data_IF_202996167702
#
_entry.id   IF_202996167702
#
_cell.length_a   1.000
_cell.length_b   1.000
_cell.length_c   1.000
_cell.angle_alpha   90.00
_cell.angle_beta   90.00
_cell.angle_gamma   90.00
#
_symmetry.space_group_name_H-M   'P 1'
#
loop_
_entity.id
_entity.type
_entity.pdbx_description
1 polymer ?
#
# COMPACT_ATOMS: atom_id res chain seq x y z
N UNK A 1 -1.25 -29.78 8.28
CA UNK A 1 -1.72 -28.47 7.27
C UNK A 1 -0.55 -27.80 7.31
N UNK A 2 0.10 -27.77 6.01
CA UNK A 2 0.93 -26.99 5.69
C UNK A 2 0.77 -25.03 5.90
N UNK A 3 1.37 -23.84 6.06
CA UNK A 3 0.93 -22.95 6.36
C UNK A 3 0.09 -22.33 4.72
N UNK A 4 0.81 -22.83 3.52
CA UNK A 4 0.32 -22.48 2.44
C UNK A 4 -1.22 -22.91 2.51
N UNK A 5 -1.37 -24.25 2.52
CA UNK A 5 -3.05 -25.00 2.70
C UNK A 5 -3.62 -24.20 3.49
N UNK A 6 -3.68 -23.58 4.58
CA UNK A 6 -3.96 -22.69 5.52
C UNK A 6 -4.75 -21.66 4.92
N UNK A 7 -3.76 -20.93 4.04
CA UNK A 7 -3.33 -19.60 4.03
C UNK A 7 -4.87 -19.65 2.63
N UNK A 8 -4.67 -20.38 1.62
CA UNK A 8 -5.12 -20.81 0.42
C UNK A 8 -7.02 -21.37 0.87
N UNK A 9 -7.04 -21.77 2.07
CA UNK A 9 -8.61 -22.28 2.70
C UNK A 9 -9.34 -20.78 3.33
N UNK A 10 -8.58 -19.75 3.65
CA UNK A 10 -9.07 -18.73 3.73
C UNK A 10 -9.17 -17.63 2.98
N UNK A 11 -8.99 -17.85 1.69
CA UNK A 11 -9.08 -17.53 0.09
C UNK A 11 -10.62 -18.17 -0.05
N UNK A 12 -10.47 -19.13 -0.16
CA UNK A 12 -11.70 -20.01 -0.78
C UNK A 12 -13.04 -19.54 0.17
N UNK A 13 -12.61 -19.35 1.80
CA UNK A 13 -13.86 -19.35 2.73
C UNK A 13 -14.13 -18.02 2.34
N UNK A 14 -13.63 -17.12 1.88
CA UNK A 14 -13.56 -15.68 1.40
C UNK A 14 -14.60 -15.49 0.21
N UNK A 15 -14.81 -16.84 -0.46
CA UNK A 15 -15.28 -16.59 -2.09
C UNK A 15 -14.77 -15.85 -2.96
N UNK A 16 -13.35 -15.50 -2.50
CA UNK A 16 -12.54 -14.30 -3.69
C UNK A 16 -12.17 -15.20 -5.26
N UNK A 17 -12.32 -16.63 -5.20
CA UNK A 17 -11.63 -17.51 -6.18
C UNK A 17 -13.05 -17.02 -7.29
N UNK A 18 -14.42 -16.88 -6.75
CA UNK A 18 -15.08 -16.80 -7.54
C UNK A 18 -15.24 -15.58 -8.76
N UNK A 19 -15.13 -15.79 -10.10
CA UNK A 19 -15.07 -14.71 -10.92
C UNK A 19 -16.66 -14.68 -11.40
N UNK A 20 -16.54 -13.18 -12.09
CA UNK A 20 -17.76 -13.00 -13.03
C UNK A 20 -17.55 -13.94 -13.94
N UNK A 21 -18.80 -13.46 -14.69
CA UNK A 21 -19.56 -14.68 -15.63
C UNK A 21 -18.93 -15.00 -17.22
N UNK A 22 -17.76 -13.46 -17.63
CA UNK A 22 -16.95 -13.12 -18.39
C UNK A 22 -15.66 -12.65 -18.26
N UNK A 23 -14.98 -13.55 -18.86
CA UNK A 23 -13.41 -13.23 -18.35
C UNK A 23 -12.98 -13.06 -19.84
N UNK A 24 -12.60 -11.86 -19.81
CA UNK A 24 -11.49 -10.81 -20.52
C UNK A 24 -10.40 -12.15 -20.66
N UNK A 25 -9.78 -11.73 -22.15
CA UNK A 25 -8.39 -12.19 -22.49
C UNK A 25 -7.21 -12.29 -21.91
N UNK A 26 -6.76 -11.15 -21.43
CA UNK A 26 -5.91 -10.70 -20.48
C UNK A 26 -5.94 -11.24 -19.29
N UNK A 27 -7.10 -11.81 -18.50
CA UNK A 27 -7.19 -12.28 -17.18
C UNK A 27 -7.52 -13.60 -17.42
N UNK A 28 -7.61 -14.29 -18.67
CA UNK A 28 -6.61 -15.61 -18.92
C UNK A 28 -5.75 -16.70 -17.92
N UNK A 29 -4.65 -15.73 -17.80
CA UNK A 29 -3.84 -16.04 -16.99
C UNK A 29 -3.66 -16.16 -15.45
N UNK A 30 -4.73 -15.87 -15.38
CA UNK A 30 -4.70 -15.84 -13.83
C UNK A 30 -6.28 -16.77 -13.36
N UNK A 31 -6.58 -17.37 -14.58
CA UNK A 31 -7.96 -18.12 -14.53
C UNK A 31 -7.41 -19.28 -14.35
N UNK A 32 -8.62 -20.26 -13.52
CA UNK A 32 -8.00 -21.79 -13.30
C UNK A 32 -8.85 -22.52 -14.37
N UNK A 33 -10.27 -22.45 -14.57
CA UNK A 33 -11.08 -22.77 -15.32
C UNK A 33 -12.52 -22.44 -15.17
N UNK A 34 -13.59 -22.59 -15.95
CA UNK A 34 -14.81 -22.59 -15.88
C UNK A 34 -16.17 -23.32 -15.48
N UNK A 35 -16.72 -22.88 -14.66
CA UNK A 35 -17.79 -23.54 -13.37
C UNK A 35 -19.09 -22.89 -13.93
N UNK A 36 -20.04 -23.49 -14.34
CA UNK A 36 -21.73 -22.69 -14.20
C UNK A 36 -21.34 -21.52 -14.59
N UNK A 37 -20.61 -21.22 -16.10
CA UNK A 37 -20.51 -20.11 -16.32
C UNK A 37 -20.04 -19.17 -15.70
N UNK A 38 -19.41 -19.42 -14.45
CA UNK A 38 -18.40 -18.50 -13.74
C UNK A 38 -16.70 -18.59 -14.14
N UNK A 39 -16.39 -17.56 -13.79
CA UNK A 39 -14.44 -18.15 -14.13
C UNK A 39 -14.61 -18.14 -12.85
N UNK A 40 -13.41 -19.29 -12.73
CA UNK A 40 -12.52 -19.66 -11.25
C UNK A 40 -11.23 -19.13 -11.20
N UNK A 41 -10.77 -18.05 -10.41
CA UNK A 41 -9.40 -17.31 -10.66
C UNK A 41 -8.26 -18.38 -9.44
N UNK A 42 -7.23 -18.46 -9.81
CA UNK A 42 -6.34 -19.51 -9.23
C UNK A 42 -6.30 -18.44 -7.85
N UNK A 43 -6.13 -19.85 -6.72
CA UNK A 43 -5.53 -18.96 -5.95
C UNK A 43 -4.11 -18.77 -5.55
N UNK A 44 -3.60 -19.77 -6.13
CA UNK A 44 -2.10 -19.70 -5.90
C UNK A 44 -1.47 -18.65 -6.68
N UNK A 45 -2.09 -18.05 -7.82
CA UNK A 45 -1.92 -16.84 -8.40
C UNK A 45 -2.27 -15.60 -7.52
N UNK A 46 -3.61 -15.49 -7.05
CA UNK A 46 -4.17 -14.83 -6.17
C UNK A 46 -2.60 -14.50 -5.11
N UNK A 47 -2.68 -15.24 -4.13
CA UNK A 47 -1.14 -16.04 -3.33
C UNK A 47 -0.13 -14.81 -3.41
N UNK A 48 0.09 -15.41 -4.95
CA UNK A 48 1.99 -14.84 -5.73
C UNK A 48 1.64 -13.43 -5.51
N UNK A 49 0.74 -12.83 -6.21
CA UNK A 49 0.15 -11.22 -6.73
C UNK A 49 -0.15 -10.84 -4.91
N UNK A 50 -0.84 -10.88 -4.01
CA UNK A 50 -0.87 -10.60 -3.01
C UNK A 50 0.46 -10.43 -2.03
N UNK A 51 1.37 -11.69 -2.33
CA UNK A 51 2.74 -11.30 -1.44
C UNK A 51 3.33 -10.13 -1.79
N UNK A 52 3.51 -9.82 -3.50
CA UNK A 52 4.32 -8.72 -4.21
C UNK A 52 4.04 -7.38 -3.84
N UNK A 53 2.60 -7.24 -3.71
CA UNK A 53 1.54 -6.03 -3.09
C UNK A 53 2.24 -5.86 -1.60
N UNK A 54 1.65 -6.86 -0.72
CA UNK A 54 2.10 -6.40 0.24
C UNK A 54 3.47 -5.92 0.79
N UNK A 55 4.80 -6.95 0.34
CA UNK A 55 6.24 -6.72 0.30
C UNK A 55 6.23 -5.33 -0.20
N UNK A 56 5.51 -4.86 -1.18
CA UNK A 56 5.72 -3.63 -2.20
C UNK A 56 4.90 -2.33 -0.86
N UNK A 57 3.60 -2.53 -0.38
CA UNK A 57 3.46 -1.78 0.69
C UNK A 57 4.23 -1.56 2.16
N UNK A 58 4.96 -3.10 2.41
CA UNK A 58 5.89 -3.39 3.34
C UNK A 58 7.18 -2.14 3.29
N UNK A 59 8.11 -2.04 1.81
CA UNK A 59 8.98 -1.19 1.56
C UNK A 59 8.50 0.07 1.73
N UNK A 60 7.54 0.51 1.31
CA UNK A 60 7.15 2.02 1.12
C UNK A 60 6.73 2.45 2.35
N UNK A 61 6.02 1.54 2.95
CA UNK A 61 5.77 2.05 4.91
C UNK A 61 7.44 2.16 5.66
N UNK A 62 8.47 1.98 5.41
CA UNK A 62 9.78 1.93 5.79
C UNK A 62 10.10 3.93 5.97
N UNK A 63 9.23 4.39 4.78
CA UNK A 63 9.43 6.23 4.63
C UNK A 63 8.59 6.13 5.71
N UNK A 64 9.03 7.22 7.10
CA UNK A 64 8.07 7.82 8.17
C UNK A 64 6.87 8.73 7.25
N UNK A 65 7.25 9.24 5.90
CA UNK A 65 6.64 10.15 5.27
C UNK A 65 5.61 9.99 4.26
N UNK A 66 5.83 8.20 4.14
CA UNK A 66 4.86 7.23 3.30
C UNK A 66 3.28 7.71 3.14
N UNK A 67 2.41 8.13 2.05
CA UNK A 67 1.21 8.32 2.14
C UNK A 67 0.15 7.54 1.48
N UNK A 68 -0.72 6.47 2.07
CA UNK A 68 -1.04 6.00 1.03
C UNK A 68 -3.01 6.71 0.44
N UNK A 69 -3.30 6.34 0.09
CA UNK A 69 -4.48 6.54 -0.67
C UNK A 69 -5.22 5.44 -0.96
N UNK A 70 -6.39 5.09 -0.30
CA UNK A 70 -7.74 4.39 -0.53
C UNK A 70 -8.65 4.51 -1.30
N UNK A 71 -9.08 4.14 -2.16
CA UNK A 71 -10.11 4.09 -2.56
C UNK A 71 -11.06 2.59 -3.31
N UNK A 72 -12.53 3.27 -2.94
CA UNK A 72 -13.38 2.63 -3.49
C UNK A 72 -14.92 3.20 -3.60
N UNK A 73 -15.31 2.38 -4.62
CA UNK A 73 -17.15 2.41 -4.75
C UNK A 73 -17.94 1.84 -4.12
N UNK A 74 -17.53 1.02 -3.75
CA UNK A 74 -18.87 0.22 -3.00
C UNK A 74 -19.38 0.55 -1.61
N UNK A 75 -19.94 1.61 -0.78
CA UNK A 75 -19.84 1.74 0.51
C UNK A 75 -20.01 0.66 1.41
N UNK A 76 -20.43 -0.32 0.81
CA UNK A 76 -19.62 -1.41 1.75
C UNK A 76 -18.34 -1.81 2.46
N UNK A 77 -17.56 -1.11 1.55
CA UNK A 77 -15.94 -0.96 1.86
C UNK A 77 -15.72 -0.30 2.76
N UNK A 78 -16.40 0.80 3.20
CA UNK A 78 -16.19 1.97 3.95
C UNK A 78 -15.95 2.07 4.94
N UNK A 79 -17.00 1.50 6.10
CA UNK A 79 -16.36 1.21 7.36
C UNK A 79 -15.88 -0.20 7.96
N UNK A 80 -14.80 -0.76 6.98
CA UNK A 80 -13.81 -1.69 7.03
C UNK A 80 -12.76 -0.69 6.80
N UNK A 81 -12.62 0.12 5.51
CA UNK A 81 -11.90 0.90 5.47
C UNK A 81 -11.38 2.08 6.62
N UNK A 82 -12.26 2.66 7.26
CA UNK A 82 -12.27 3.81 8.59
C UNK A 82 -11.77 3.02 9.59
N UNK A 83 -12.30 1.71 9.89
CA UNK A 83 -11.57 1.02 10.69
C UNK A 83 -10.57 0.92 11.19
N UNK A 84 -9.65 0.72 9.84
CA UNK A 84 -8.79 0.10 9.60
C UNK A 84 -7.50 1.17 9.18
N UNK A 85 -7.50 2.30 8.77
CA UNK A 85 -7.23 3.58 8.76
C UNK A 85 -7.12 4.28 10.38
N UNK A 86 -8.67 4.12 10.84
CA UNK A 86 -7.91 4.43 12.53
C UNK A 86 -7.07 3.87 13.24
N UNK A 87 -7.27 2.12 13.01
CA UNK A 87 -5.69 1.65 13.62
C UNK A 87 -4.24 2.06 13.23
N UNK A 88 -3.95 2.69 12.26
CA UNK A 88 -3.06 2.55 11.23
C UNK A 88 -2.77 4.53 11.38
N UNK A 89 -1.54 4.69 12.07
CA UNK A 89 -1.60 6.14 12.43
C UNK A 89 -0.93 6.48 10.94
N UNK A 90 0.19 5.75 10.26
CA UNK A 90 0.52 6.17 9.10
C UNK A 90 -0.41 6.35 8.06
N UNK A 91 -1.55 5.79 7.71
CA UNK A 91 -2.34 5.78 7.35
C UNK A 91 -2.99 7.53 7.05
N UNK A 92 -2.99 8.13 6.01
CA UNK A 92 -3.62 9.22 6.41
C UNK A 92 -4.88 9.48 6.42
N UNK A 93 -5.67 9.83 7.58
CA UNK A 93 -7.20 9.80 7.59
C UNK A 93 -7.60 10.69 6.79
N UNK A 94 -7.07 11.22 5.92
CA UNK A 94 -7.77 11.93 5.14
C UNK A 94 -9.10 11.04 4.85
N UNK A 95 -10.16 11.38 5.11
CA UNK A 95 -11.42 10.98 4.67
C UNK A 95 -11.98 11.65 3.48
N UNK A 96 -11.14 10.55 2.55
CA UNK A 96 -11.47 10.73 1.19
C UNK A 96 -12.74 10.71 0.50
N UNK A 97 -13.64 11.63 0.81
CA UNK A 97 -14.63 11.65 1.27
C UNK A 97 -15.82 11.57 0.20
N UNK A 98 -15.18 10.23 -0.94
CA UNK A 98 -16.09 10.14 -1.91
C UNK A 98 -15.78 11.53 -2.84
N UNK A 99 -14.77 11.83 -3.08
CA UNK A 99 -14.39 13.17 -3.88
C UNK A 99 -13.36 12.68 -5.07
N UNK A 100 -12.83 12.10 -4.55
CA UNK A 100 -12.03 10.80 -5.38
C UNK A 100 -13.16 10.52 -6.92
N UNK A 101 -13.97 10.91 -6.97
CA UNK A 101 -14.85 10.64 -7.93
C UNK A 101 -14.87 12.08 -8.80
N UNK A 102 -14.32 13.01 -8.37
CA UNK A 102 -14.37 14.32 -9.43
C UNK A 102 -12.82 14.28 -10.24
N UNK A 103 -12.98 14.86 -10.97
CA UNK A 103 -12.08 15.08 -12.20
C UNK A 103 -10.89 15.96 -11.57
N UNK A 104 -9.46 15.45 -11.75
CA UNK A 104 -8.21 16.56 -11.19
C UNK A 104 -8.38 16.11 -9.56
N UNK A 105 -8.40 15.13 -9.15
CA UNK A 105 -8.54 15.01 -7.31
C UNK A 105 -6.72 14.89 -7.58
N UNK A 106 -6.23 14.67 -8.07
CA UNK A 106 -4.86 13.94 -8.19
C UNK A 106 -4.67 15.05 -9.00
N UNK A 107 -4.69 15.20 -10.59
CA UNK A 107 -3.47 16.25 -10.91
C UNK A 107 -3.78 17.74 -10.46
N UNK A 108 -4.89 17.75 -10.05
CA UNK A 108 -5.01 19.26 -9.71
C UNK A 108 -5.11 19.54 -8.24
N UNK A 109 -4.28 18.94 -7.43
CA UNK A 109 -4.21 18.93 -5.84
C UNK A 109 -4.18 20.25 -4.82
N UNK A 110 -3.59 20.72 -5.96
CA UNK A 110 -2.96 22.11 -5.21
C UNK A 110 -4.18 23.09 -5.87
N UNK A 111 -5.12 22.72 -6.66
CA UNK A 111 -6.09 24.21 -6.59
C UNK A 111 -6.71 24.85 -5.46
N UNK A 112 -7.05 25.95 -5.48
CA UNK A 112 -7.38 26.92 -4.68
C UNK A 112 -8.76 26.14 -3.95
N UNK A 113 -8.76 25.53 -3.05
CA UNK A 113 -10.15 24.93 -2.52
C UNK A 113 -11.27 25.24 -1.93
N UNK A 114 -11.81 26.31 -2.47
CA UNK A 114 -12.43 27.84 -2.00
C UNK A 114 -13.74 27.13 -2.21
N UNK A 115 -14.32 26.06 -2.74
CA UNK A 115 -15.83 26.25 -2.40
C UNK A 115 -16.41 26.02 -0.85
N UNK A 116 -16.38 27.27 -0.23
CA UNK A 116 -17.01 27.19 1.02
C UNK A 116 -18.69 26.91 1.04
N UNK A 117 -19.04 25.75 0.97
CA UNK A 117 -20.46 25.21 1.39
C UNK A 117 -20.50 26.04 2.89
N UNK A 118 -21.68 26.90 3.85
CA UNK A 118 -21.57 27.23 4.83
C UNK A 118 -21.38 25.93 5.74
N UNK A 119 -21.90 24.96 5.37
CA UNK A 119 -21.92 23.48 6.55
C UNK A 119 -21.15 23.03 5.87
N UNK A 120 -20.25 22.97 5.07
CA UNK A 120 -19.18 21.67 5.19
C UNK A 120 -17.58 21.96 4.74
N UNK A 121 -16.74 21.63 4.96
CA UNK A 121 -15.49 21.69 4.96
C UNK A 121 -15.33 20.17 4.20
N UNK A 122 -15.36 20.72 2.58
CA UNK A 122 -15.56 19.75 1.27
C UNK A 122 -13.75 20.00 0.95
N UNK A 123 -12.79 18.43 1.62
CA UNK A 123 -11.23 18.55 1.23
C UNK A 123 -11.79 17.91 0.14
N UNK A 124 -11.42 18.47 -1.44
CA UNK A 124 -11.37 18.53 -2.51
C UNK A 124 -10.22 17.35 -3.00
N UNK A 125 -9.30 17.67 -2.28
CA UNK A 125 -8.06 16.80 -2.66
C UNK A 125 -7.24 16.43 -1.10
N UNK A 126 -6.19 15.49 -1.75
CA UNK A 126 -5.00 15.15 -0.15
C UNK A 126 -4.51 16.17 0.23
N UNK A 127 -4.25 16.56 0.89
CA UNK A 127 -2.86 17.84 1.50
C UNK A 127 -1.70 17.82 0.96
N UNK A 128 -1.17 16.28 0.63
CA UNK A 128 0.21 15.98 0.09
C UNK A 128 -0.36 14.69 -0.82
N UNK A 129 0.60 14.74 -2.03
CA UNK A 129 0.62 13.39 -2.86
C UNK A 129 0.88 12.37 -2.28
N UNK A 130 -0.17 11.47 -2.73
CA UNK A 130 0.05 10.01 -2.28
C UNK A 130 1.19 9.01 -2.96
N UNK A 131 2.02 8.51 -2.07
CA UNK A 131 3.19 7.77 -3.24
C UNK A 131 2.88 5.98 -3.82
N UNK A 132 1.10 5.84 -3.10
CA UNK A 132 1.00 4.66 -3.40
C UNK A 132 -0.97 5.07 -3.42
N UNK A 133 -1.36 4.41 -4.56
CA UNK A 133 -3.03 4.29 -4.54
C UNK A 133 -3.16 2.54 -4.50
N UNK A 134 -3.96 2.63 -3.41
CA UNK A 134 -4.63 0.96 -3.34
C UNK A 134 -6.28 1.00 -4.14
N UNK A 135 -6.84 0.56 -4.42
CA UNK A 135 -7.83 0.24 -5.18
C UNK A 135 -9.01 -1.18 -5.15
N UNK A 136 -9.68 -1.22 -4.19
CA UNK A 136 -11.05 -2.28 -3.81
C UNK A 136 -11.80 -2.72 -4.63
N UNK A 137 -12.11 -1.64 -5.78
CA UNK A 137 -13.17 -1.79 -6.17
C UNK A 137 -12.48 -1.03 -7.79
N UNK A 138 -13.02 -1.84 -8.93
CA UNK A 138 -12.78 -1.37 -10.30
C UNK A 138 -13.78 -1.05 -10.94
N UNK A 139 -14.92 -0.62 -10.40
CA UNK A 139 -16.29 -0.09 -11.25
C UNK A 139 -15.89 0.98 -11.84
N UNK A 140 -16.67 0.88 -13.19
CA UNK A 140 -16.92 2.07 -14.51
C UNK A 140 -16.82 3.48 -14.29
N UNK A 141 -15.58 3.95 -13.55
CA UNK A 141 -15.28 5.57 -13.68
C UNK A 141 -14.39 6.29 -12.90
N UNK A 142 -13.39 5.74 -12.77
CA UNK A 142 -12.38 6.07 -11.81
C UNK A 142 -11.28 6.53 -12.71
N UNK A 143 -12.02 7.84 -12.65
CA UNK A 143 -10.71 9.04 -13.21
C UNK A 143 -9.25 8.79 -13.09
N UNK A 144 -8.71 8.52 -11.67
CA UNK A 144 -8.05 8.18 -10.73
C UNK A 144 -6.50 6.99 -11.29
N UNK A 145 -7.39 5.93 -12.14
CA UNK A 145 -6.84 5.27 -12.93
C UNK A 145 -5.73 6.17 -13.93
N UNK A 146 -6.37 7.28 -15.09
CA UNK A 146 -5.76 8.01 -15.94
C UNK A 146 -5.01 8.50 -14.79
N UNK A 147 -5.18 9.11 -13.47
CA UNK A 147 -4.73 10.64 -13.32
C UNK A 147 -3.49 9.92 -12.32
N UNK A 148 -3.26 8.83 -11.83
CA UNK A 148 -1.94 8.06 -11.18
C UNK A 148 -1.22 8.17 -12.64
N UNK A 149 -1.62 7.16 -13.14
CA UNK A 149 -1.11 7.09 -14.78
C UNK A 149 -0.06 8.04 -14.67
N UNK A 150 -0.99 9.14 -15.09
CA UNK A 150 -0.44 10.78 -15.57
C UNK A 150 0.71 11.47 -14.14
N UNK A 151 0.76 10.79 -12.87
CA UNK A 151 1.37 11.31 -12.46
C UNK A 151 2.40 10.12 -11.89
N UNK A 152 2.93 9.63 -12.55
CA UNK A 152 3.66 7.65 -12.01
C UNK A 152 3.41 7.43 -10.96
N UNK A 153 2.65 7.26 -10.46
CA UNK A 153 1.57 6.91 -8.68
C UNK A 153 1.19 5.37 -9.48
N UNK A 154 2.43 4.53 -8.34
CA UNK A 154 1.94 3.18 -8.55
C UNK A 154 0.42 2.36 -8.01
N UNK A 155 -0.31 2.20 -8.33
CA UNK A 155 -1.59 1.64 -8.25
C UNK A 155 -1.28 -0.35 -8.09
N UNK A 156 -1.97 -0.35 -6.63
CA UNK A 156 -2.33 -1.59 -6.00
C UNK A 156 -3.95 -1.95 -6.29
N UNK A 157 -4.09 -2.91 -6.93
CA UNK A 157 -5.80 -3.04 -7.11
C UNK A 157 -6.22 -4.38 -7.31
N UNK A 158 -7.56 -4.89 -6.89
CA UNK A 158 -8.21 -5.83 -6.97
C UNK A 158 -8.20 -6.29 -8.39
N UNK A 159 -8.50 -6.65 -9.13
CA UNK A 159 -8.70 -7.08 -10.48
C UNK A 159 -9.47 -8.48 -10.83
N UNK A 160 -10.57 -8.22 -11.22
CA UNK A 160 -11.85 -9.14 -11.54
C UNK A 160 -11.82 -9.19 -13.14
N UNK A 161 -12.49 -10.58 -13.43
CA UNK A 161 -12.38 -11.36 -14.78
C UNK A 161 -13.13 -10.28 -16.05
N UNK A 162 -13.42 -9.76 -15.23
CA UNK A 162 -14.44 -8.78 -16.47
C UNK A 162 -13.91 -7.85 -16.52
N UNK A 163 -12.55 -6.94 -15.74
CA UNK A 163 -11.95 -6.16 -16.27
C UNK A 163 -11.50 -5.59 -17.05
N UNK A 164 -11.73 -4.44 -17.81
CA UNK A 164 -11.19 -4.16 -19.16
C UNK A 164 -10.21 -3.44 -19.11
N UNK A 165 -9.41 -3.96 -20.62
CA UNK A 165 -7.70 -3.70 -20.58
C UNK A 165 -7.35 -2.89 -20.06
N UNK A 166 -8.10 -1.51 -20.80
CA UNK A 166 -7.67 -0.17 -20.66
C UNK A 166 -7.34 0.24 -19.03
N UNK A 167 -8.19 0.02 -18.07
CA UNK A 167 -7.71 -0.24 -16.60
C UNK A 167 -6.38 -1.29 -16.07
N UNK A 168 -6.46 -2.29 -16.63
CA UNK A 168 -5.92 -3.64 -16.40
C UNK A 168 -4.19 -3.38 -16.17
N UNK A 169 -4.31 -2.33 -17.67
CA UNK A 169 -2.53 -1.55 -18.09
C UNK A 169 -2.14 -0.96 -17.42
N UNK A 170 -3.03 -0.11 -16.83
CA UNK A 170 -2.62 0.39 -15.56
C UNK A 170 -2.01 0.26 -14.35
N UNK A 171 -2.38 -0.50 -13.79
CA UNK A 171 -1.96 -1.47 -12.16
C UNK A 171 -0.60 -2.09 -12.61
N UNK A 172 -0.03 -1.83 -11.71
CA UNK A 172 1.55 -2.25 -11.02
C UNK A 172 1.21 -3.57 -10.96
N UNK A 173 0.22 -3.64 -9.59
CA UNK A 173 0.39 -4.63 -8.23
C UNK A 173 -1.00 -5.57 -8.77
N UNK A 174 -1.06 -5.97 -9.55
CA UNK A 174 -3.25 -6.53 -9.81
C UNK A 174 -3.10 -7.60 -9.18
N UNK A 175 -3.75 -7.74 -8.19
CA UNK A 175 -3.98 -8.86 -6.94
C UNK A 175 -5.63 -9.69 -8.05
N UNK A 176 -5.62 -10.85 -8.65
CA UNK A 176 -6.76 -11.32 -9.22
C UNK A 176 -7.79 -12.10 -8.08
N UNK A 177 -8.80 -10.76 -7.93
CA UNK A 177 -9.59 -11.76 -6.72
C UNK A 177 -11.17 -11.22 -6.97
N UNK A 178 -11.88 -11.93 -6.85
CA UNK A 178 -13.60 -11.12 -6.55
C UNK A 178 -13.35 -10.39 -5.50
N UNK A 179 -14.58 -9.11 -5.50
CA UNK A 179 -14.18 -7.70 -4.59
C UNK A 179 -15.74 -8.16 -3.71
N UNK A 180 -15.34 -9.58 -2.94
CA UNK A 180 -16.43 -9.67 -2.02
C UNK A 180 -15.76 -9.18 -0.26
N UNK A 181 -16.93 -9.02 0.21
CA UNK A 181 -16.47 -8.39 1.48
C UNK A 181 -15.77 -8.52 2.69
N UNK A 182 -16.14 -9.93 2.42
CA UNK A 182 -14.97 -10.83 3.16
C UNK A 182 -13.50 -10.77 2.81
N UNK A 183 -13.20 -10.79 1.53
CA UNK A 183 -11.81 -11.05 0.81
C UNK A 183 -11.15 -8.96 0.93
N UNK A 184 -12.18 -8.03 0.81
CA UNK A 184 -12.19 -6.99 1.37
C UNK A 184 -11.74 -7.09 3.12
N UNK A 185 -12.74 -7.65 3.47
CA UNK A 185 -11.71 -7.32 5.05
C UNK A 185 -10.19 -8.03 5.43
N UNK A 186 -10.32 -9.43 4.97
CA UNK A 186 -8.98 -10.12 4.64
C UNK A 186 -8.36 -9.70 4.85
N UNK A 187 -7.93 -8.61 3.23
CA UNK A 187 -7.01 -7.95 2.47
C UNK A 187 -6.63 -6.66 3.41
N UNK A 188 -7.52 -5.82 3.72
CA UNK A 188 -7.51 -5.03 4.96
C UNK A 188 -6.86 -4.81 6.09
N UNK A 189 -7.09 -6.57 6.27
CA UNK A 189 -6.72 -6.84 7.66
C UNK A 189 -5.48 -7.50 7.62
N UNK A 190 -4.48 -7.81 6.47
CA UNK A 190 -2.88 -8.30 6.24
C UNK A 190 -2.34 -7.16 5.67
N UNK A 191 -3.02 -5.79 5.59
CA UNK A 191 -2.22 -4.68 4.91
C UNK A 191 -2.26 -4.06 6.36
N UNK A 192 -3.20 -3.67 7.47
CA UNK A 192 -2.64 -3.28 8.62
C UNK A 192 -1.78 -3.81 9.75
N UNK A 193 -2.23 -5.35 9.14
CA UNK A 193 -0.55 -6.39 10.53
C UNK A 193 0.49 -5.99 9.50
N UNK A 194 0.75 -5.92 8.70
CA UNK A 194 1.68 -6.02 8.05
C UNK A 194 2.37 -4.21 8.01
N UNK A 195 1.56 -3.49 8.20
CA UNK A 195 2.43 -1.82 8.24
C UNK A 195 2.44 -1.88 9.71
N UNK A 196 1.46 -2.01 10.64
CA UNK A 196 2.03 -2.13 11.90
C UNK A 196 2.78 -3.05 12.72
N UNK A 197 3.26 -4.10 11.96
CA UNK A 197 4.95 -4.79 12.37
C UNK A 197 5.66 -4.21 11.80
N UNK A 198 5.74 -3.29 10.65
CA UNK A 198 7.06 -2.07 9.59
C UNK A 198 7.18 -0.81 11.35
N UNK A 199 6.32 -0.83 11.77
CA UNK A 199 6.08 0.44 12.92
C UNK A 199 6.64 0.06 13.68
N UNK A 200 6.27 -1.36 14.49
CA UNK A 200 6.89 -1.77 15.61
C UNK A 200 8.76 -2.25 15.42
N UNK A 201 9.32 -3.05 14.19
CA UNK A 201 10.54 -2.86 13.84
C UNK A 201 11.06 -1.07 13.86
N UNK A 202 10.37 0.07 13.39
CA UNK A 202 11.05 1.16 13.26
C UNK A 202 11.56 1.58 14.85
N UNK A 203 10.79 1.51 15.81
CA UNK A 203 10.72 1.71 17.20
C UNK A 203 11.39 0.80 17.86
N UNK A 204 11.54 -0.62 17.63
CA UNK A 204 12.68 -1.65 17.97
C UNK A 204 13.72 -1.13 17.42
N UNK A 205 14.43 -0.16 16.49
CA UNK A 205 15.18 0.20 15.85
C UNK A 205 16.20 1.19 16.45
N UNK A 206 15.12 2.39 16.23
CA UNK A 206 15.40 3.47 17.17
C UNK A 206 15.79 2.79 18.80
N UNK A 207 14.73 2.15 19.46
CA UNK A 207 15.14 2.19 21.20
C UNK A 207 16.81 1.32 21.31
N UNK A 208 17.12 0.57 20.07
CA UNK A 208 18.68 -0.15 19.69
C UNK A 208 19.59 1.29 19.93
N UNK A 209 19.16 1.70 19.06
CA UNK A 209 20.13 3.04 18.61
C UNK A 209 20.69 3.97 19.69
N UNK A 210 19.30 4.04 20.24
CA UNK A 210 19.58 5.44 21.25
C UNK A 210 20.11 4.41 22.94
N UNK A 211 20.25 2.59 22.94
CA UNK A 211 20.48 1.96 23.80
C UNK A 211 22.37 2.66 23.86
N UNK A 212 22.13 2.16 22.63
CA UNK A 212 24.03 2.22 22.46
C UNK A 212 24.20 3.41 22.61
N UNK A 213 23.70 4.31 22.03
CA UNK A 213 24.70 5.97 22.38
C UNK A 213 24.59 6.16 23.70
N UNK A 214 23.63 5.71 24.62
CA UNK A 214 23.32 5.61 25.97
C UNK A 214 24.91 5.21 26.53
N UNK A 215 25.17 4.17 26.29
CA UNK A 215 25.96 3.31 26.72
C UNK A 215 27.12 3.87 26.22
N UNK A 216 27.58 4.44 25.21
CA UNK A 216 28.99 5.15 24.74
C UNK A 216 29.08 6.28 26.02
N UNK A 217 27.67 7.48 26.50
CA UNK A 217 27.77 8.12 27.12
C UNK A 217 28.24 8.31 28.15
N UNK A 218 28.09 6.67 29.35
CA UNK A 218 28.50 6.12 30.39
C UNK A 218 29.60 6.00 30.99
N UNK A 219 30.92 6.06 29.77
CA UNK A 219 31.76 6.18 30.14
C UNK A 219 32.95 7.33 30.01
N UNK A 220 32.22 8.62 30.35
CA UNK A 220 33.12 10.38 30.30
C UNK A 220 32.87 10.96 31.66
N UNK A 221 32.69 10.01 32.93
CA UNK A 221 32.90 10.68 34.12
C UNK A 221 34.78 10.53 34.59
N UNK A 222 35.18 11.64 33.99
CA UNK A 222 36.00 12.15 34.88
C UNK A 222 37.49 11.20 35.26
N UNK A 223 38.23 11.45 34.09
CA UNK A 223 39.62 12.38 34.15
C UNK A 223 40.47 11.48 33.05
N UNK A 224 41.44 12.17 32.14
CA UNK A 224 42.21 12.35 31.19
C UNK A 224 41.37 12.36 29.58
N UNK A 225 41.88 13.64 29.04
CA UNK A 225 42.76 13.80 27.73
C UNK A 225 42.03 12.87 26.78
N UNK A 226 41.22 12.36 25.85
CA UNK A 226 41.30 12.04 24.80
C UNK A 226 40.45 12.45 23.49
N UNK A 227 40.41 13.93 23.59
CA UNK A 227 40.38 14.29 22.03
C UNK A 227 41.55 13.74 21.19
N UNK A 228 41.09 13.26 20.16
CA UNK A 228 41.83 12.84 18.69
C UNK A 228 42.37 11.46 18.52
N UNK A 229 42.26 9.89 18.69
CA UNK A 229 42.56 9.52 17.41
C UNK A 229 41.57 8.51 17.19
N UNK A 230 39.99 8.42 17.19
CA UNK A 230 39.73 7.59 16.79
C UNK A 230 39.69 7.82 15.26
N UNK A 231 39.92 8.63 14.26
CA UNK A 231 40.64 8.65 13.01
C UNK A 231 41.11 7.94 12.49
N UNK A 232 41.75 7.37 13.22
CA UNK A 232 43.35 6.41 12.27
C UNK A 232 43.39 4.77 12.27
N UNK A 233 42.17 4.25 13.19
CA UNK A 233 42.13 2.91 13.42
C UNK A 233 40.94 2.03 12.17
N UNK A 234 39.78 2.93 11.88
CA UNK A 234 39.13 2.39 10.82
C UNK A 234 39.64 2.93 9.95
N UNK A 235 40.61 1.76 8.71
CA UNK A 235 40.55 1.73 7.73
C UNK A 235 39.51 1.48 6.92
N UNK A 236 39.24 2.58 5.82
CA UNK A 236 38.50 2.78 4.62
C UNK A 236 39.23 3.83 3.83
N UNK A 237 40.01 2.90 2.77
CA UNK A 237 40.74 3.26 1.58
C UNK A 237 39.25 4.41 0.85
N UNK A 238 39.79 5.56 0.86
CA UNK A 238 38.90 6.64 -0.02
C UNK A 238 40.05 6.79 -1.59
N UNK A 239 40.02 5.94 -2.38
CA UNK A 239 40.95 5.91 -3.41
C UNK A 239 40.47 7.46 -4.13
N UNK A 240 41.11 8.72 -3.98
CA UNK A 240 41.06 9.21 -5.15
C UNK A 240 42.38 10.42 -5.13
N UNK A 241 43.17 10.22 -6.24
CA UNK A 241 44.16 10.58 -6.31
C UNK A 241 44.35 11.07 -7.75
N UNK A 242 44.81 12.25 -7.74
CA UNK A 242 45.66 13.56 -8.21
C UNK A 242 45.02 13.54 -9.83
N UNK A 243 44.47 14.97 -10.34
CA UNK A 243 45.25 15.90 -11.26
C UNK A 243 46.62 15.94 -11.38
N UNK A 244 47.34 15.30 -11.86
CA UNK A 244 48.19 16.47 -12.51
C UNK A 244 47.82 16.82 -14.19
#
# INVERSE_FOLDING_TARGET
>A
MTIHSVVIQKLLTTNAHIGRQVATHHFKQFTYGFRNRQAIIDSDKTLICLRNALNFLSYLSRDPSSSFLFINTNPLFQPIIDEMTTRVSSLSPERASSLWRLRGFLTNSFSPKKFRSRNKKLVFAPTKMPDCVVIFDTERKSSVFLEAERLGIPIVALVDSSMPWEYYKKVTYPIPANDSVQFVYLVCNMITKCLMLEEKKKDGAKGIRTKATNEWNIGLDGNVLCFRVWLLKCGFYRNENHVC
#
